data_IF_596007065215
#
_entry.id   IF_596007065215
#
_cell.length_a   1.000
_cell.length_b   1.000
_cell.length_c   1.000
_cell.angle_alpha   90.00
_cell.angle_beta   90.00
_cell.angle_gamma   90.00
#
_symmetry.space_group_name_H-M   'P 1'
#
loop_
_entity.id
_entity.type
_entity.pdbx_description
1 polymer ?
#
# COMPACT_ATOMS: atom_id res chain seq x y z
N UNK A 1 -2.21 -19.73 4.40
CA UNK A 1 -0.97 -20.17 4.70
C UNK A 1 -1.41 -21.48 5.52
N UNK A 2 -0.62 -22.91 4.96
CA UNK A 2 -0.40 -23.79 4.96
C UNK A 2 0.39 -23.85 6.98
N UNK A 3 -1.21 -24.43 7.82
CA UNK A 3 -0.87 -24.82 9.36
C UNK A 3 0.12 -25.26 9.06
N UNK A 4 1.34 -25.31 10.24
CA UNK A 4 2.44 -25.86 10.28
C UNK A 4 2.32 -26.32 12.09
N UNK A 5 1.50 -26.27 12.34
CA UNK A 5 1.46 -26.52 13.86
C UNK A 5 2.03 -25.99 14.81
N UNK A 6 2.85 -25.01 14.74
CA UNK A 6 4.05 -24.65 15.22
C UNK A 6 5.05 -25.28 15.06
N UNK A 7 5.50 -25.76 14.08
CA UNK A 7 6.53 -26.26 14.00
C UNK A 7 7.66 -25.43 13.37
N UNK A 8 8.90 -25.44 14.15
CA UNK A 8 9.60 -24.34 13.53
C UNK A 8 9.94 -24.75 12.26
N UNK A 9 10.31 -23.82 11.47
CA UNK A 9 10.89 -24.33 9.95
C UNK A 9 9.59 -24.34 8.98
N UNK A 10 8.22 -24.01 9.02
CA UNK A 10 7.38 -23.99 8.59
C UNK A 10 6.50 -22.33 7.99
N UNK A 11 5.94 -22.15 7.86
CA UNK A 11 5.23 -20.99 6.97
C UNK A 11 5.21 -20.17 8.11
N UNK A 12 4.99 -18.87 8.02
CA UNK A 12 4.86 -17.64 8.94
C UNK A 12 4.67 -16.13 7.91
N UNK A 13 3.56 -15.25 8.87
CA UNK A 13 3.51 -14.14 7.86
C UNK A 13 2.22 -14.22 7.09
N UNK A 14 2.24 -13.64 6.42
CA UNK A 14 0.99 -13.50 5.02
C UNK A 14 0.07 -12.46 6.04
N UNK A 15 0.39 -11.47 6.69
CA UNK A 15 -0.20 -10.63 7.83
C UNK A 15 -1.62 -9.80 6.67
N UNK A 16 -2.80 -9.57 7.53
CA UNK A 16 -3.38 -8.38 6.86
C UNK A 16 -3.64 -7.32 7.96
N UNK A 17 -3.07 -6.16 6.77
CA UNK A 17 -2.76 -4.98 8.04
C UNK A 17 -3.26 -3.42 7.71
N UNK A 18 -4.43 -3.73 6.94
CA UNK A 18 -5.55 -3.23 6.46
C UNK A 18 -6.82 -3.36 6.03
N UNK A 19 -7.77 -2.39 6.47
CA UNK A 19 -9.09 -2.88 6.76
C UNK A 19 -9.73 -3.25 5.23
N UNK A 20 -10.45 -4.57 5.37
CA UNK A 20 -10.74 -5.39 4.29
C UNK A 20 -12.40 -4.21 3.75
N UNK A 21 -12.42 -4.64 2.43
CA UNK A 21 -13.47 -4.41 1.80
C UNK A 21 -14.41 -5.19 1.52
N UNK A 22 -15.77 -4.84 2.18
CA UNK A 22 -17.26 -5.24 1.71
C UNK A 22 -17.94 -5.49 1.14
N UNK A 23 -18.34 -6.46 -0.28
CA UNK A 23 -19.21 -5.98 -1.06
C UNK A 23 -20.31 -6.69 -0.97
N UNK A 24 -21.80 -6.23 -0.29
CA UNK A 24 -22.82 -6.84 -0.24
C UNK A 24 -23.49 -7.67 -0.86
N UNK A 25 -23.44 -6.97 -2.27
CA UNK A 25 -24.08 -7.31 -3.34
C UNK A 25 -23.64 -9.24 -4.16
N UNK A 26 -22.31 -8.92 -3.96
CA UNK A 26 -21.22 -10.12 -3.85
C UNK A 26 -21.59 -11.44 -2.79
N UNK A 27 -21.46 -10.94 -1.54
CA UNK A 27 -21.56 -11.64 -0.41
C UNK A 27 -19.92 -11.67 -0.43
N UNK A 28 -19.29 -11.05 -0.35
CA UNK A 28 -17.76 -11.15 -0.70
C UNK A 28 -16.88 -10.02 0.56
N UNK A 29 -16.12 -10.35 1.35
CA UNK A 29 -14.79 -9.70 1.64
C UNK A 29 -14.02 -9.92 0.90
N UNK A 30 -12.68 -8.63 0.53
CA UNK A 30 -11.79 -8.56 0.39
C UNK A 30 -10.63 -8.37 1.11
N UNK A 31 -9.87 -8.65 1.01
CA UNK A 31 -8.56 -8.81 1.35
C UNK A 31 -6.92 -8.99 0.31
N UNK A 32 -6.18 -8.39 1.10
CA UNK A 32 -4.60 -8.39 0.72
C UNK A 32 -3.70 -9.08 1.77
N UNK A 33 -2.54 -10.14 1.42
CA UNK A 33 -2.04 -10.08 2.26
C UNK A 33 -0.47 -9.44 2.09
N UNK A 34 0.08 -9.52 3.53
CA UNK A 34 1.89 -9.33 3.06
C UNK A 34 2.35 -10.51 3.23
N UNK A 35 3.94 -10.37 2.98
CA UNK A 35 4.95 -11.61 2.83
C UNK A 35 5.06 -12.62 3.89
N UNK A 36 5.60 -13.59 3.44
CA UNK A 36 5.93 -15.11 4.12
C UNK A 36 7.24 -14.03 5.37
N UNK A 37 7.45 -14.75 6.26
CA UNK A 37 8.66 -14.28 7.18
C UNK A 37 9.51 -15.41 7.40
N UNK A 38 8.85 -16.59 7.36
CA UNK A 38 9.44 -17.52 6.85
C UNK A 38 8.64 -19.05 6.14
N UNK A 39 9.26 -19.41 5.15
CA UNK A 39 8.87 -21.17 4.50
C UNK A 39 9.93 -22.17 4.64
N UNK A 40 8.97 -23.23 4.25
CA UNK A 40 9.98 -24.38 4.81
C UNK A 40 11.36 -24.43 3.61
N UNK A 41 12.50 -25.73 4.29
CA UNK A 41 13.77 -25.47 3.40
C UNK A 41 13.52 -25.87 2.40
N UNK A 42 12.07 -26.97 1.31
CA UNK A 42 11.72 -27.06 0.20
C UNK A 42 11.79 -26.01 -0.38
N UNK A 43 10.92 -25.20 -0.17
CA UNK A 43 10.62 -23.96 -0.91
C UNK A 43 11.75 -23.03 -0.96
N UNK A 44 12.80 -22.78 -0.27
CA UNK A 44 13.89 -22.07 -0.34
C UNK A 44 14.25 -23.14 -0.82
N UNK A 45 14.56 -24.21 -1.20
CA UNK A 45 15.95 -24.90 -1.74
C UNK A 45 15.77 -25.02 -3.15
N UNK A 46 14.22 -24.94 -3.27
CA UNK A 46 13.29 -24.56 -4.86
C UNK A 46 13.57 -23.37 -5.74
N UNK A 47 13.25 -22.36 -4.58
CA UNK A 47 13.84 -20.81 -5.41
C UNK A 47 15.68 -20.69 -5.43
N UNK A 48 16.04 -21.10 -4.71
CA UNK A 48 17.48 -21.56 -4.92
C UNK A 48 17.53 -22.13 -6.45
N UNK A 49 17.53 -22.60 -6.80
CA UNK A 49 17.44 -23.85 -7.76
C UNK A 49 16.78 -22.85 -9.08
N UNK A 50 15.60 -22.49 -8.87
CA UNK A 50 14.85 -21.12 -9.67
C UNK A 50 16.02 -20.37 -10.17
N UNK A 51 16.50 -19.34 -9.23
CA UNK A 51 17.41 -18.62 -9.24
C UNK A 51 18.65 -19.33 -9.79
N UNK A 52 19.21 -19.92 -9.48
CA UNK A 52 20.37 -20.77 -10.30
C UNK A 52 20.45 -20.84 -12.03
N UNK A 53 18.95 -21.39 -12.04
CA UNK A 53 18.32 -21.96 -13.36
C UNK A 53 17.58 -20.61 -14.04
N UNK A 54 17.80 -19.38 -13.53
CA UNK A 54 17.21 -18.34 -14.78
C UNK A 54 15.69 -18.96 -15.26
N UNK A 55 15.18 -19.46 -13.94
CA UNK A 55 13.50 -20.17 -13.85
C UNK A 55 12.75 -18.99 -13.15
N UNK A 56 12.42 -18.28 -14.67
CA UNK A 56 11.26 -16.74 -13.60
C UNK A 56 9.86 -17.56 -13.16
N UNK A 57 9.64 -18.68 -13.66
CA UNK A 57 8.23 -19.16 -13.72
C UNK A 57 8.39 -20.15 -12.61
N UNK A 58 8.90 -20.91 -11.62
CA UNK A 58 9.08 -21.58 -11.12
C UNK A 58 8.21 -21.34 -9.46
N UNK A 59 6.89 -22.31 -9.56
CA UNK A 59 5.92 -21.95 -8.45
C UNK A 59 6.65 -23.01 -7.07
N UNK A 60 7.30 -22.43 -6.06
CA UNK A 60 7.82 -22.94 -5.28
C UNK A 60 7.05 -23.14 -4.15
N UNK A 61 6.07 -22.19 -4.20
CA UNK A 61 5.32 -21.96 -2.78
C UNK A 61 3.86 -22.80 -2.75
N UNK A 62 3.82 -23.12 -1.92
CA UNK A 62 2.50 -24.28 -1.80
C UNK A 62 0.74 -23.55 -2.25
N UNK A 63 0.10 -23.63 -2.78
CA UNK A 63 -1.17 -23.11 -3.16
C UNK A 63 -1.78 -22.95 -2.56
N UNK A 64 -1.70 -23.13 -1.10
CA UNK A 64 -2.97 -22.22 -0.04
C UNK A 64 -1.94 -21.43 0.68
N UNK A 65 -0.83 -21.10 0.43
CA UNK A 65 0.22 -20.28 1.15
C UNK A 65 0.05 -19.19 0.24
N UNK A 66 -0.60 -17.91 0.89
CA UNK A 66 -1.67 -16.87 0.39
C UNK A 66 -0.85 -15.71 1.04
N UNK A 67 0.59 -15.40 0.63
CA UNK A 67 1.36 -14.47 0.48
C UNK A 67 1.10 -13.85 -0.57
N UNK A 68 1.16 -11.96 -0.36
CA UNK A 68 0.83 -11.43 -1.56
C UNK A 68 -0.24 -11.13 -2.20
N UNK A 69 -1.43 -11.71 -1.97
CA UNK A 69 -2.19 -12.41 -2.21
C UNK A 69 -3.71 -11.56 -2.24
N UNK A 70 -4.16 -11.26 -2.97
CA UNK A 70 -5.64 -10.54 -3.47
C UNK A 70 -6.52 -12.27 -2.82
N UNK A 71 -7.36 -11.53 -2.14
CA UNK A 71 -8.08 -12.65 -1.52
C UNK A 71 -9.69 -12.30 -1.31
N UNK A 72 -10.60 -13.19 -2.24
CA UNK A 72 -12.34 -13.06 -1.88
C UNK A 72 -12.35 -13.99 -0.70
N UNK A 73 -13.20 -13.98 0.30
CA UNK A 73 -13.77 -14.59 1.40
C UNK A 73 -15.23 -14.79 1.41
N UNK A 74 -16.26 -15.43 1.63
CA UNK A 74 -17.39 -15.93 1.80
C UNK A 74 -17.46 -14.89 3.20
N UNK A 75 -18.69 -14.04 3.16
CA UNK A 75 -18.82 -13.24 4.11
C UNK A 75 -20.14 -13.87 5.10
N UNK A 76 -20.39 -15.62 4.48
CA UNK A 76 -20.90 -16.29 5.72
C UNK A 76 -20.42 -17.09 6.31
N UNK A 77 -19.43 -17.73 5.96
CA UNK A 77 -18.10 -18.62 6.55
C UNK A 77 -16.67 -18.10 6.29
N UNK A 78 -16.34 -17.44 5.46
CA UNK A 78 -14.77 -16.89 5.63
C UNK A 78 -14.27 -18.15 4.78
N UNK A 79 -14.86 -19.10 3.93
CA UNK A 79 -14.04 -19.54 2.92
C UNK A 79 -13.38 -18.83 1.78
N UNK A 80 -12.51 -19.08 0.65
CA UNK A 80 -11.91 -18.53 -0.04
C UNK A 80 -12.45 -19.16 -1.57
N UNK A 81 -13.38 -17.70 -1.93
CA UNK A 81 -14.07 -17.94 -3.13
C UNK A 81 -12.90 -18.05 -4.57
N UNK A 82 -11.89 -16.97 -4.02
CA UNK A 82 -10.91 -17.01 -5.24
C UNK A 82 -9.48 -16.52 -4.69
N UNK A 83 -8.55 -16.61 -5.23
CA UNK A 83 -7.43 -15.83 -5.04
C UNK A 83 -6.36 -15.61 -5.89
N UNK A 84 -5.90 -14.42 -5.94
CA UNK A 84 -5.02 -14.58 -6.89
C UNK A 84 -3.25 -13.64 -5.90
N UNK A 85 -2.43 -14.54 -6.80
CA UNK A 85 -1.11 -14.17 -6.21
C UNK A 85 -0.35 -13.50 -6.75
N UNK A 86 0.30 -12.29 -6.89
CA UNK A 86 0.84 -11.12 -7.02
C UNK A 86 2.14 -11.53 -7.32
N UNK A 87 3.04 -11.68 -6.38
CA UNK A 87 4.38 -12.46 -6.51
C UNK A 87 4.31 -13.92 -6.49
N UNK A 88 5.56 -14.13 -7.14
CA UNK A 88 5.55 -15.92 -6.76
C UNK A 88 6.74 -15.99 -5.49
N UNK A 89 7.13 -15.25 -5.52
CA UNK A 89 8.48 -16.15 -4.11
C UNK A 89 8.48 -14.22 -2.99
N UNK A 90 7.93 -14.61 -1.66
CA UNK A 90 8.42 -13.19 -1.30
C UNK A 90 8.62 -13.82 0.16
N UNK A 91 9.40 -14.28 0.60
CA UNK A 91 10.22 -14.41 1.99
C UNK A 91 11.42 -13.82 2.82
N UNK A 92 10.32 -12.77 3.44
CA UNK A 92 11.46 -11.38 4.16
C UNK A 92 11.44 -11.09 5.32
N UNK A 93 12.36 -10.89 6.40
CA UNK A 93 12.67 -10.47 7.58
C UNK A 93 12.40 -8.75 7.79
N UNK A 94 12.73 -8.15 8.76
CA UNK A 94 13.79 -7.47 9.04
C UNK A 94 14.97 -7.55 9.35
N UNK A 95 15.19 -9.16 9.98
CA UNK A 95 16.76 -9.11 9.84
C UNK A 95 17.26 -9.12 8.62
N UNK A 96 16.61 -9.02 7.18
CA UNK A 96 17.43 -8.75 6.09
C UNK A 96 17.68 -7.16 5.69
N UNK A 97 18.00 -6.08 7.21
CA UNK A 97 18.27 -5.02 7.32
C UNK A 97 18.92 -4.52 8.02
N UNK A 98 18.51 -5.44 8.86
CA UNK A 98 19.72 -5.11 10.81
C UNK A 98 20.87 -5.79 10.41
N UNK A 99 21.72 -5.39 10.46
CA UNK A 99 23.17 -6.02 10.52
C UNK A 99 23.44 -6.86 12.34
N UNK A 100 22.31 -6.93 13.15
CA UNK A 100 22.36 -7.84 14.02
C UNK A 100 21.84 -9.18 14.23
N UNK A 101 20.85 -9.75 13.12
CA UNK A 101 20.43 -10.68 12.77
C UNK A 101 20.34 -11.31 11.42
N UNK A 102 21.79 -11.14 10.63
CA UNK A 102 22.18 -11.73 9.05
C UNK A 102 21.92 -13.07 9.10
N UNK A 103 21.69 -13.90 10.37
CA UNK A 103 21.53 -15.20 9.99
C UNK A 103 20.48 -15.67 10.28
N UNK A 104 19.23 -14.70 10.80
CA UNK A 104 17.44 -14.80 10.24
C UNK A 104 16.94 -14.10 9.29
N UNK A 105 17.75 -13.67 8.47
CA UNK A 105 17.21 -13.19 7.03
C UNK A 105 17.09 -14.79 5.87
N UNK A 106 15.76 -14.88 5.42
CA UNK A 106 15.64 -15.73 4.63
C UNK A 106 16.76 -16.02 3.69
N UNK A 107 17.12 -17.02 3.03
CA UNK A 107 17.81 -17.40 2.00
C UNK A 107 17.25 -18.62 0.80
N UNK A 108 17.46 -17.97 -0.01
CA UNK A 108 17.20 -16.85 -0.71
C UNK A 108 15.82 -15.60 -0.37
N UNK A 109 16.21 -14.50 0.18
CA UNK A 109 15.33 -12.88 0.46
C UNK A 109 14.41 -12.75 -0.46
N UNK A 110 12.98 -12.68 -0.41
CA UNK A 110 12.74 -11.88 -1.20
C UNK A 110 12.73 -10.57 -1.17
N UNK A 111 11.49 -9.57 -2.10
CA UNK A 111 11.62 -7.87 -2.01
C UNK A 111 10.88 -7.43 -1.11
N UNK A 112 10.14 -8.14 0.22
CA UNK A 112 9.13 -7.50 1.08
C UNK A 112 8.42 -6.50 0.05
N UNK A 113 7.19 -7.11 -0.54
CA UNK A 113 6.36 -6.33 -1.57
C UNK A 113 5.07 -6.47 -1.32
N UNK A 114 4.56 -6.39 -0.27
CA UNK A 114 3.41 -6.31 0.63
C UNK A 114 2.34 -5.63 -0.09
N UNK A 115 1.15 -6.68 -0.41
CA UNK A 115 0.19 -6.44 -0.68
C UNK A 115 -0.89 -5.83 0.73
N UNK A 116 -0.84 -6.58 1.59
CA UNK A 116 -1.34 -6.20 3.18
C UNK A 116 -1.73 -4.68 3.40
N UNK A 117 -0.20 -4.26 3.03
CA UNK A 117 -0.22 -2.69 3.54
C UNK A 117 -1.19 -1.33 2.91
N UNK A 118 -1.49 -1.90 1.28
CA UNK A 118 -3.08 -0.76 0.98
C UNK A 118 -4.02 -1.52 1.01
N UNK A 119 -5.14 -1.05 1.37
CA UNK A 119 -6.54 -1.59 1.56
C UNK A 119 -6.97 -2.14 0.65
N UNK A 120 -7.96 -2.79 0.08
CA UNK A 120 -8.58 -2.67 -0.99
C UNK A 120 -9.67 -1.67 -1.35
N UNK A 121 -10.19 -0.99 -2.61
CA UNK A 121 -10.85 -0.05 -3.11
C UNK A 121 -12.38 -0.79 -4.09
N UNK A 122 -12.78 -1.15 -3.80
CA UNK A 122 -13.98 -1.74 -4.36
C UNK A 122 -14.41 -0.49 -5.02
N UNK A 123 -15.36 -1.24 -6.42
CA UNK A 123 -15.24 0.00 -7.46
C UNK A 123 -16.66 -0.74 -8.52
N UNK A 124 -17.40 -0.23 -9.60
CA UNK A 124 -18.16 -0.80 -10.05
C UNK A 124 -17.11 -1.76 -11.06
N UNK A 125 -17.28 -3.26 -10.71
CA UNK A 125 -16.58 -4.26 -11.96
C UNK A 125 -15.09 -4.08 -11.70
N UNK A 126 -14.05 -4.19 -10.34
CA UNK A 126 -13.06 -3.79 -9.89
C UNK A 126 -13.08 -4.21 -8.48
N UNK A 127 -12.38 -4.73 -8.41
CA UNK A 127 -11.41 -4.60 -6.67
C UNK A 127 -9.82 -3.84 -7.14
N UNK A 128 -9.35 -3.02 -6.56
CA UNK A 128 -7.95 -2.79 -6.76
C UNK A 128 -7.08 -2.77 -5.42
N UNK A 129 -6.36 -3.08 -5.95
CA UNK A 129 -4.77 -3.03 -4.43
C UNK A 129 -3.50 -2.57 -4.92
N UNK A 130 -2.84 -1.48 -3.83
CA UNK A 130 -1.65 -0.90 -4.03
C UNK A 130 -0.74 -1.80 -3.41
N UNK A 131 0.38 -2.15 -4.15
CA UNK A 131 1.35 -2.95 -3.64
C UNK A 131 2.69 -2.15 -3.38
N UNK A 132 3.62 -2.68 -2.41
CA UNK A 132 5.35 -2.34 -1.89
C UNK A 132 6.14 -2.04 -3.52
N UNK A 133 5.69 -3.14 -4.33
CA UNK A 133 6.24 -3.00 -5.87
C UNK A 133 5.85 -1.55 -6.83
N UNK A 134 5.19 -0.61 -6.13
CA UNK A 134 4.94 0.46 -6.96
C UNK A 134 3.96 0.13 -7.63
N UNK A 135 3.65 -1.37 -8.00
CA UNK A 135 1.70 -1.42 -8.60
C UNK A 135 0.88 -0.89 -8.33
N UNK A 136 -0.08 -0.88 -9.18
CA UNK A 136 -1.35 -0.55 -8.58
C UNK A 136 -2.28 -1.94 -9.53
N UNK A 137 -2.67 -2.65 -8.84
CA UNK A 137 -3.88 -4.00 -9.40
C UNK A 137 -5.09 -3.77 -9.53
N UNK A 138 -5.42 -3.75 -10.46
CA UNK A 138 -6.99 -3.62 -10.44
C UNK A 138 -7.68 -5.55 -11.12
N UNK A 139 -8.48 -5.84 -10.02
CA UNK A 139 -9.06 -7.18 -10.62
C UNK A 139 -10.47 -7.31 -10.59
N UNK A 140 -10.49 -8.47 -11.41
CA UNK A 140 -12.16 -8.85 -11.55
C UNK A 140 -12.94 -9.13 -10.39
N UNK A 141 -13.83 -8.69 -9.31
CA UNK A 141 -14.27 -9.13 -7.92
C UNK A 141 -14.90 -10.37 -8.10
N UNK A 142 -15.43 -10.80 -9.70
CA UNK A 142 -16.05 -12.03 -9.66
C UNK A 142 -15.17 -13.19 -9.54
N UNK A 143 -13.86 -12.96 -9.82
CA UNK A 143 -12.78 -14.00 -10.22
C UNK A 143 -11.91 -14.01 -9.55
N UNK A 144 -11.26 -12.70 -9.61
CA UNK A 144 -9.41 -12.10 -9.20
C UNK A 144 -8.76 -12.16 -10.44
N UNK A 145 -9.11 -12.05 -11.84
CA UNK A 145 -8.51 -12.11 -12.96
C UNK A 145 -8.01 -10.45 -13.11
N UNK A 146 -6.77 -10.30 -13.65
CA UNK A 146 -6.44 -9.00 -13.95
C UNK A 146 -7.32 -8.30 -14.39
N UNK A 147 -7.97 -6.49 -14.77
CA UNK A 147 -8.31 -6.37 -15.35
C UNK A 147 -7.20 -5.27 -16.14
N UNK A 148 -6.31 -4.69 -15.10
CA UNK A 148 -5.18 -4.04 -15.42
C UNK A 148 -4.34 -4.02 -14.36
N UNK A 149 -3.07 -3.88 -14.57
CA UNK A 149 -2.29 -3.37 -13.38
C UNK A 149 -1.28 -1.96 -14.45
N UNK A 150 -0.76 -1.09 -13.26
CA UNK A 150 0.21 -0.17 -13.73
C UNK A 150 1.17 0.38 -12.64
N UNK A 151 2.40 0.44 -13.18
CA UNK A 151 3.68 0.79 -12.40
C UNK A 151 2.89 2.62 -11.84
N UNK A 152 2.83 2.50 -10.84
CA UNK A 152 2.75 3.85 -10.31
C UNK A 152 4.22 4.89 -9.81
N UNK A 153 4.99 3.88 -9.50
CA UNK A 153 6.18 4.73 -9.06
C UNK A 153 7.60 3.20 -9.04
N UNK A 154 8.60 3.56 -8.11
CA UNK A 154 9.49 2.53 -7.60
C UNK A 154 9.03 1.98 -6.70
N UNK A 155 9.51 0.14 -6.30
CA UNK A 155 9.09 -0.06 -5.65
C UNK A 155 9.84 -0.86 -4.79
N UNK A 156 10.10 -1.01 -3.29
CA UNK A 156 10.99 -1.41 -2.17
C UNK A 156 10.07 -1.81 -1.08
N UNK A 157 10.70 -3.00 0.21
CA UNK A 157 10.32 -2.91 1.38
C UNK A 157 9.49 -1.58 2.11
N UNK A 158 10.04 -0.55 1.98
CA UNK A 158 9.86 0.73 2.62
C UNK A 158 9.60 1.66 1.47
N UNK A 159 9.23 1.06 -0.06
CA UNK A 159 9.25 1.89 -0.71
C UNK A 159 7.29 1.84 -1.94
N UNK A 160 7.19 2.08 -2.94
CA UNK A 160 6.11 1.88 -3.49
C UNK A 160 4.61 2.33 -2.77
N UNK A 161 3.58 1.67 -2.67
CA UNK A 161 2.56 2.31 -2.37
C UNK A 161 1.85 1.38 -1.08
N UNK A 162 2.26 1.96 0.01
CA UNK A 162 2.26 1.59 1.72
C UNK A 162 0.38 1.28 2.59
N UNK A 163 0.34 2.57 2.81
CA UNK A 163 -0.62 2.60 3.96
C UNK A 163 -2.17 2.57 2.63
N UNK A 164 -2.48 2.88 2.11
CA UNK A 164 -3.64 2.63 1.58
C UNK A 164 -3.99 4.03 0.64
N UNK A 165 -5.22 3.25 -0.69
CA UNK A 165 -5.37 4.52 -1.78
C UNK A 165 -6.93 5.03 -1.43
N UNK A 166 -7.09 5.72 -2.23
CA UNK A 166 -9.19 6.67 -1.92
C UNK A 166 -9.04 6.47 -3.81
N UNK A 167 -10.29 6.11 -3.72
CA UNK A 167 -10.88 6.48 -4.93
C UNK A 167 -12.02 7.50 -4.61
N UNK A 168 -13.07 8.33 -5.67
CA UNK A 168 -13.47 9.41 -5.82
C UNK A 168 -14.91 8.55 -7.16
N UNK A 169 -14.29 6.68 -7.10
CA UNK A 169 -14.95 6.36 -7.93
C UNK A 169 -15.22 6.59 -9.90
N UNK A 170 -14.22 7.73 -10.13
CA UNK A 170 -14.00 7.74 -11.49
C UNK A 170 -12.23 7.84 -11.40
N UNK A 171 -11.15 7.98 -10.13
CA UNK A 171 -10.35 8.04 -10.32
C UNK A 171 -9.28 7.28 -9.01
N UNK A 172 -8.46 6.38 -8.79
CA UNK A 172 -7.46 6.29 -7.86
C UNK A 172 -6.50 7.17 -7.35
N UNK A 173 -6.52 7.22 -6.29
CA UNK A 173 -5.59 8.21 -5.77
C UNK A 173 -4.70 7.55 -4.51
N UNK A 174 -2.92 7.30 -5.39
CA UNK A 174 -1.79 6.96 -4.62
C UNK A 174 -0.85 7.57 -4.11
N UNK A 175 -0.20 7.05 -3.03
CA UNK A 175 0.89 7.58 -2.42
C UNK A 175 2.04 6.93 -3.06
N UNK A 176 3.37 7.23 -3.59
CA UNK A 176 4.69 6.45 -3.86
C UNK A 176 5.53 6.72 -2.78
N UNK A 177 6.66 5.86 -2.12
CA UNK A 177 7.02 6.34 -0.75
C UNK A 177 8.75 6.61 -1.77
N UNK A 178 8.93 5.66 -2.27
CA UNK A 178 10.44 5.81 -3.08
C UNK A 178 11.56 5.95 -1.85
N UNK A 179 11.48 5.57 -0.82
CA UNK A 179 12.75 5.52 0.51
C UNK A 179 13.71 5.06 -0.26
N UNK A 180 14.07 4.20 -1.60
CA UNK A 180 15.48 4.01 -2.18
C UNK A 180 16.01 5.12 -2.87
N UNK A 181 14.96 6.27 -3.63
CA UNK A 181 16.05 7.45 -3.83
C UNK A 181 16.07 6.69 -5.24
N UNK A 182 14.74 6.16 -5.83
CA UNK A 182 15.37 5.78 -7.64
C UNK A 182 14.70 6.56 -8.33
N UNK A 183 15.49 6.94 -9.66
CA UNK A 183 14.61 7.69 -10.19
C UNK A 183 13.41 7.65 -11.25
N UNK A 184 12.67 7.97 -10.94
CA UNK A 184 11.67 7.70 -11.92
C UNK A 184 10.71 9.10 -12.68
N UNK A 185 9.83 8.81 -13.64
CA UNK A 185 9.37 10.19 -14.49
C UNK A 185 7.66 10.46 -14.06
N UNK A 186 7.30 11.70 -13.77
CA UNK A 186 6.16 11.94 -13.61
C UNK A 186 5.57 11.95 -14.68
N UNK A 187 4.29 11.73 -14.91
CA UNK A 187 2.83 11.69 -15.75
C UNK A 187 2.19 13.23 -15.68
N UNK A 188 2.05 14.02 -16.37
CA UNK A 188 2.13 14.68 -17.73
C UNK A 188 3.56 15.35 -17.54
N UNK A 189 3.98 15.88 -16.46
CA UNK A 189 5.19 16.79 -16.23
C UNK A 189 6.27 16.47 -16.86
N UNK A 190 6.53 15.23 -17.00
CA UNK A 190 8.49 14.53 -17.32
C UNK A 190 9.15 14.51 -16.22
N UNK A 191 9.05 15.70 -15.37
CA UNK A 191 9.76 16.00 -14.41
C UNK A 191 10.58 14.38 -13.87
N UNK A 192 12.24 14.79 -14.05
CA UNK A 192 12.42 13.63 -13.11
C UNK A 192 12.82 13.63 -11.65
N UNK A 193 12.21 12.33 -10.81
CA UNK A 193 12.46 12.34 -9.35
C UNK A 193 13.11 11.86 -8.75
N UNK A 194 13.28 11.54 -7.21
CA UNK A 194 13.98 10.47 -6.58
C UNK A 194 12.99 10.44 -5.46
N UNK A 195 12.19 10.96 -4.81
CA UNK A 195 11.51 11.18 -3.19
C UNK A 195 9.88 10.73 -4.14
N UNK A 196 9.50 10.68 -2.89
CA UNK A 196 7.67 10.54 -2.78
C UNK A 196 6.90 11.24 -3.90
N UNK A 197 5.33 10.87 -4.32
CA UNK A 197 5.17 11.54 -4.96
C UNK A 197 3.29 11.02 -4.74
N UNK A 198 2.45 11.74 -4.89
CA UNK A 198 1.11 11.46 -5.38
C UNK A 198 0.57 11.53 -6.87
N UNK A 199 -0.54 10.22 -7.15
CA UNK A 199 -1.08 9.86 -8.02
C UNK A 199 -2.60 9.62 -8.24
N UNK A 200 -2.86 9.85 -9.01
CA UNK A 200 -4.48 9.36 -10.01
C UNK A 200 -4.45 8.87 -10.70
N UNK A 201 -4.81 8.04 -11.00
CA UNK A 201 -5.08 6.75 -12.03
C UNK A 201 -6.58 6.64 -12.52
N UNK A 202 -6.79 6.54 -13.70
CA UNK A 202 -8.21 6.51 -14.68
C UNK A 202 -8.55 5.29 -13.74
N UNK A 203 -9.91 5.01 -13.55
CA UNK A 203 -10.60 3.60 -12.66
C UNK A 203 -10.38 2.22 -13.38
N UNK A 204 -11.31 2.92 -15.42
CA UNK A 204 -10.74 2.25 -16.24
C UNK A 204 -9.92 1.42 -16.60
N UNK A 205 -8.85 2.28 -17.19
CA UNK A 205 -7.91 1.86 -17.79
C UNK A 205 -6.48 2.04 -17.43
N UNK A 206 -6.87 2.24 -15.91
CA UNK A 206 -5.27 1.79 -15.32
C UNK A 206 -4.09 3.43 -15.65
N UNK A 207 -4.47 4.45 -16.76
CA UNK A 207 -3.35 4.63 -17.13
C UNK A 207 -3.09 6.35 -16.23
N UNK A 208 -1.72 6.60 -15.42
CA UNK A 208 -1.97 7.48 -14.92
C UNK A 208 -2.55 8.90 -15.79
N UNK A 209 -3.29 9.94 -14.96
CA UNK A 209 -3.31 11.16 -15.15
C UNK A 209 -2.69 12.36 -14.71
N UNK A 210 -2.31 11.91 -13.32
CA UNK A 210 -1.41 13.15 -12.98
C UNK A 210 -0.07 12.32 -11.71
N UNK A 211 0.94 13.17 -11.59
CA UNK A 211 1.35 12.70 -10.74
C UNK A 211 2.06 13.86 -9.97
N UNK A 212 1.98 13.99 -8.95
CA UNK A 212 2.50 15.51 -8.27
C UNK A 212 3.78 14.98 -7.35
N UNK A 213 4.99 15.72 -7.55
CA UNK A 213 5.89 15.33 -6.54
C UNK A 213 5.82 15.92 -5.18
N UNK A 214 6.11 15.44 -3.95
CA UNK A 214 6.39 16.34 -2.58
C UNK A 214 7.03 17.32 -2.86
N UNK A 215 6.22 18.63 -2.47
CA UNK A 215 7.21 19.73 -2.48
C UNK A 215 8.28 20.08 -1.78
N UNK A 216 8.46 18.99 -0.96
CA UNK A 216 9.81 19.37 -0.14
C UNK A 216 10.66 17.78 -0.28
N UNK A 217 11.97 18.24 -1.41
CA UNK A 217 12.54 17.05 -2.19
C UNK A 217 13.33 15.97 -1.32
N UNK A 218 13.32 15.20 -1.45
CA UNK A 218 13.73 13.80 -1.02
C UNK A 218 12.86 13.59 -0.08
N UNK A 219 12.26 14.17 0.07
CA UNK A 219 10.77 13.54 1.43
C UNK A 219 10.53 12.18 0.69
N UNK A 220 9.49 11.16 1.94
CA UNK A 220 9.26 9.40 0.68
C UNK A 220 7.40 9.94 1.64
N UNK A 221 7.06 9.82 0.78
CA UNK A 221 5.40 9.57 1.01
C UNK A 221 4.79 8.15 1.32
N UNK A 222 4.88 7.71 2.73
CA UNK A 222 4.29 6.55 2.96
C UNK A 222 2.81 6.48 3.24
N UNK A 223 2.43 7.78 3.08
CA UNK A 223 1.26 7.88 4.08
C UNK A 223 -0.41 7.73 3.53
N UNK A 224 -1.30 7.11 3.82
CA UNK A 224 -2.62 6.75 3.30
C UNK A 224 -3.27 8.10 2.32
N UNK A 225 -4.08 8.14 1.36
CA UNK A 225 -4.63 9.29 0.84
C UNK A 225 -6.10 9.09 1.03
N UNK A 226 -6.80 10.12 1.10
CA UNK A 226 -8.40 10.45 0.95
C UNK A 226 -8.81 11.37 0.38
N UNK A 227 -9.95 10.72 -0.42
CA UNK A 227 -10.33 12.16 -1.17
C UNK A 227 -11.93 12.45 -0.77
N UNK A 228 -12.22 13.64 -1.09
CA UNK A 228 -13.67 14.10 -0.68
C UNK A 228 -14.00 15.54 -1.37
N UNK A 229 -15.17 15.38 -2.00
CA UNK A 229 -15.84 16.66 -2.64
C UNK A 229 -14.82 17.78 -3.52
N UNK A 230 -13.81 16.22 -4.45
CA UNK A 230 -13.67 16.93 -6.00
C UNK A 230 -11.61 17.48 -4.68
N UNK A 231 -11.52 16.87 -3.41
CA UNK A 231 -10.15 17.09 -3.43
C UNK A 231 -9.76 16.17 -2.94
N UNK A 232 -8.24 15.73 -3.12
CA UNK A 232 -7.29 14.82 -2.74
C UNK A 232 -6.55 15.71 -1.25
N UNK A 233 -6.46 14.50 -0.34
CA UNK A 233 -5.62 14.89 0.75
C UNK A 233 -4.94 13.65 0.99
N UNK A 234 -3.10 14.15 1.51
CA UNK A 234 -2.17 13.11 1.83
C UNK A 234 -1.43 13.70 2.41
N UNK A 235 -0.68 13.47 3.05
CA UNK A 235 0.14 13.53 4.27
C UNK A 235 2.01 12.81 3.78
N UNK A 236 2.93 14.07 4.17
CA UNK A 236 4.27 13.76 3.96
C UNK A 236 5.01 13.32 4.93
N UNK A 237 6.22 12.60 4.96
CA UNK A 237 6.90 12.55 6.05
C UNK A 237 8.20 13.87 6.41
N UNK A 238 7.80 14.71 5.67
CA UNK A 238 8.69 15.70 6.00
C UNK A 238 7.56 16.74 7.18
N UNK A 239 6.39 15.99 7.34
CA UNK A 239 5.65 16.95 8.34
C UNK A 239 4.80 17.91 8.03
N UNK A 240 4.42 17.49 6.39
CA UNK A 240 3.62 18.86 5.56
C UNK A 240 2.22 17.73 5.64
N UNK A 241 1.02 18.79 5.80
CA UNK A 241 -0.37 18.33 5.49
C UNK A 241 -0.92 18.98 3.74
N UNK A 242 -1.26 18.02 3.14
CA UNK A 242 -1.74 18.75 1.44
C UNK A 242 -2.79 18.52 1.01
N UNK A 243 -3.34 19.66 0.30
CA UNK A 243 -4.33 19.28 -0.46
C UNK A 243 -4.37 19.65 -1.81
N UNK A 244 -4.62 18.37 -2.68
CA UNK A 244 -4.12 18.60 -4.08
C UNK A 244 -6.11 18.64 -4.19
N UNK A 245 -6.05 19.55 -5.92
CA UNK A 245 -7.18 18.98 -6.69
C UNK A 245 -7.09 17.66 -7.49
N UNK A 246 -8.14 17.34 -7.25
CA UNK A 246 -8.38 15.40 -7.22
C UNK A 246 -8.31 15.43 -9.14
N UNK A 247 -8.84 16.25 -9.85
CA UNK A 247 -9.03 16.04 -11.51
C UNK A 247 -7.48 16.67 -11.89
N UNK A 248 -6.96 17.33 -11.57
CA UNK A 248 -5.57 17.86 -11.68
C UNK A 248 -4.17 17.53 -11.60
N UNK A 249 -4.23 16.96 -9.87
CA UNK A 249 -3.05 17.23 -8.93
C UNK A 249 -2.51 18.60 -8.77
N UNK A 250 -3.02 19.91 -9.28
CA UNK A 250 -2.77 20.87 -8.67
C UNK A 250 -2.88 21.08 -6.89
N UNK A 251 -1.44 21.63 -6.24
CA UNK A 251 -1.90 21.66 -5.24
C UNK A 251 -2.72 23.14 -4.63
N UNK A 252 -3.59 23.00 -3.83
CA UNK A 252 -4.66 23.91 -3.44
C UNK A 252 -4.32 24.32 -1.72
N UNK A 253 -3.38 23.22 -1.09
CA UNK A 253 -3.48 24.34 0.48
C UNK A 253 -2.23 22.99 1.24
N UNK A 254 -1.71 23.56 1.76
CA UNK A 254 -0.27 22.78 2.48
C UNK A 254 -0.23 23.51 4.32
N UNK A 255 -0.09 22.84 5.15
CA UNK A 255 0.11 22.92 6.73
C UNK A 255 1.05 22.12 7.21
N UNK A 256 2.09 22.83 7.99
CA UNK A 256 3.00 21.94 8.63
C UNK A 256 2.57 21.99 9.61
N UNK A 257 2.57 20.36 10.08
CA UNK A 257 1.90 19.82 11.56
C UNK A 257 2.74 19.57 12.51
N UNK A 258 4.52 19.82 11.92
CA UNK A 258 5.26 19.69 13.05
C UNK A 258 5.53 18.34 13.36
N UNK A 259 5.41 17.14 12.40
CA UNK A 259 5.41 16.01 12.34
C UNK A 259 5.37 15.15 11.23
N UNK A 260 5.96 14.20 11.16
CA UNK A 260 5.81 13.29 10.12
C UNK A 260 4.25 13.04 9.85
N UNK A 261 3.28 12.56 8.80
CA UNK A 261 2.28 12.42 8.61
C UNK A 261 1.97 11.08 7.47
N UNK A 262 1.73 10.15 8.31
CA UNK A 262 1.96 8.56 7.32
C UNK A 262 0.14 8.33 7.62
N UNK A 263 -0.70 8.36 8.76
CA UNK A 263 -1.95 8.28 8.47
C UNK A 263 -2.53 9.08 7.33
N UNK A 264 -3.23 8.80 7.11
CA UNK A 264 -4.69 8.95 5.79
C UNK A 264 -5.60 10.13 6.94
N UNK A 265 -6.47 11.11 6.21
CA UNK A 265 -7.14 11.60 7.23
C UNK A 265 -8.56 11.27 7.43
N UNK A 266 -9.19 11.40 8.02
CA UNK A 266 -10.96 10.97 8.44
C UNK A 266 -11.36 12.44 8.07
N UNK A 267 -12.42 12.39 7.06
CA UNK A 267 -13.59 13.40 6.83
C UNK A 267 -14.87 13.18 7.01
N UNK A 268 -15.35 14.09 8.13
CA UNK A 268 -16.67 13.84 8.31
C UNK A 268 -17.41 15.33 8.50
N UNK A 269 -18.54 15.44 7.87
CA UNK A 269 -19.19 16.55 8.03
C UNK A 269 -18.55 17.68 7.94
N UNK A 270 -17.95 17.63 6.89
CA UNK A 270 -17.48 19.11 6.95
C UNK A 270 -15.92 19.72 7.32
N UNK A 271 -15.57 18.68 8.22
CA UNK A 271 -14.54 18.68 9.00
C UNK A 271 -13.33 17.65 8.76
N UNK A 272 -11.94 17.98 8.32
CA UNK A 272 -10.95 17.01 8.08
C UNK A 272 -10.40 17.03 9.35
N UNK A 273 -9.91 16.08 9.97
CA UNK A 273 -9.25 15.20 11.31
C UNK A 273 -8.09 14.68 10.71
N UNK A 274 -6.86 14.79 11.00
CA UNK A 274 -5.25 14.58 11.13
C UNK A 274 -4.78 14.40 11.69
N UNK A 275 -3.93 13.45 12.36
CA UNK A 275 -2.99 12.51 13.16
C UNK A 275 -1.38 13.47 12.61
N UNK A 276 -0.75 13.70 13.19
CA UNK A 276 0.99 14.40 12.88
C UNK A 276 1.86 13.73 14.17
N UNK A 277 2.49 12.66 13.54
CA UNK A 277 3.91 12.27 14.34
C UNK A 277 4.05 10.53 14.10
N UNK A 278 4.30 10.22 13.42
CA UNK A 278 4.93 8.74 12.82
C UNK A 278 6.45 8.99 13.32
N UNK A 279 6.60 7.65 14.12
CA UNK A 279 7.78 8.13 15.12
C UNK A 279 8.98 8.17 14.25
N UNK A 280 10.20 8.27 14.68
CA UNK A 280 11.27 8.28 14.41
C UNK A 280 12.20 6.80 13.86
N UNK A 281 11.44 6.21 13.00
CA UNK A 281 11.55 4.42 13.09
C UNK A 281 12.48 4.91 11.86
N UNK A 282 13.77 3.75 11.55
CA UNK A 282 14.36 3.58 10.22
C UNK A 282 13.48 2.57 9.76
N UNK A 283 13.45 2.53 8.17
CA UNK A 283 14.26 3.79 7.79
C UNK A 283 13.30 5.06 6.80
N UNK A 284 12.07 4.99 7.69
CA UNK A 284 11.38 6.34 6.68
C UNK A 284 11.51 7.74 7.86
N UNK A 285 12.61 7.41 8.94
CA UNK A 285 13.21 8.55 9.71
C UNK A 285 11.81 9.62 9.89
N UNK A 286 11.34 9.40 10.37
CA UNK A 286 9.95 10.39 10.94
C UNK A 286 10.20 11.12 11.64
N UNK A 287 9.38 12.12 11.83
CA UNK A 287 9.61 12.79 12.74
C UNK A 287 8.33 13.07 13.66
N UNK A 288 8.82 12.48 15.31
CA UNK A 288 7.58 12.25 16.22
C UNK A 288 7.23 14.06 16.47
N UNK A 289 5.74 13.43 16.71
CA UNK A 289 4.65 14.65 17.49
C UNK A 289 3.75 13.58 17.66
N UNK A 290 2.83 14.55 18.54
CA UNK A 290 1.77 13.90 19.40
C UNK A 290 0.02 14.69 19.48
N UNK A 291 0.28 15.62 17.86
CA UNK A 291 -0.89 16.27 17.62
C UNK A 291 -2.15 15.20 16.80
N UNK A 292 -2.99 16.33 17.12
CA UNK A 292 -4.81 15.61 16.10
C UNK A 292 -5.20 17.09 15.95
N UNK A 293 -4.91 17.01 14.34
CA UNK A 293 -5.87 18.26 13.88
C UNK A 293 -7.19 18.06 13.41
N UNK A 294 -7.94 19.04 13.83
CA UNK A 294 -9.27 19.49 13.04
C UNK A 294 -9.48 20.86 11.81
N UNK A 295 -9.88 20.73 10.95
CA UNK A 295 -9.45 21.92 9.85
C UNK A 295 -10.99 22.12 9.27
N UNK A 296 -11.71 22.99 9.12
CA UNK A 296 -12.89 23.13 8.71
C UNK A 296 -13.08 24.56 8.14
N UNK A 297 -13.80 24.45 6.81
CA UNK A 297 -13.95 26.18 6.14
C UNK A 297 -14.91 26.70 7.06
N UNK A 298 -15.81 26.53 7.87
CA UNK A 298 -16.70 26.71 8.24
C UNK A 298 -16.13 26.76 10.13
N UNK A 299 -16.52 27.73 10.81
CA UNK A 299 -16.52 27.36 12.98
C UNK A 299 -17.14 26.50 12.92
N UNK A 300 -17.04 25.41 13.85
CA UNK A 300 -17.58 24.58 14.22
C UNK A 300 -18.97 24.75 14.76
N UNK A 301 -20.16 24.28 14.34
CA UNK A 301 -21.23 24.39 14.94
C UNK A 301 -21.21 24.06 16.39
N UNK A 302 -20.86 24.72 17.67
CA UNK A 302 -21.17 23.96 19.52
C UNK A 302 -21.99 23.58 18.91
N UNK A 303 -22.34 22.47 19.09
CA UNK A 303 -23.18 21.42 19.79
C UNK A 303 -23.38 21.14 21.18
N UNK A 304 -24.27 21.86 21.70
CA UNK A 304 -24.45 21.15 23.10
C UNK A 304 -23.96 20.05 23.66
N UNK A 305 -23.12 20.00 24.57
CA UNK A 305 -23.06 18.53 24.94
C UNK A 305 -23.91 17.98 26.22
N UNK A 306 -24.33 17.41 25.31
CA UNK A 306 -25.87 16.58 26.19
C UNK A 306 -25.31 15.68 27.28
#
# INVERSE_FOLDING_TARGET
MPDNAGRPGGYSGGAVWQPPAIDPLRRQLYVGTGNNYSAPESVLACERQAIANNNQNADCAARDDYFDTALALDLADGHVRWSKRLLRYDVWTDACIVAIAESACPSPSGPDYDLGGSGPNLLPGIVGFGQKSGFYWALNPDNGDIRWSTRVGPGGGTGGIQWGTATDGRRIYAAVANTNNMPYTLVPSGQVITWGAWSALDVHTGRLIWQAPDPTSGAPDVGAVSVANGVAYAGSMSGFMYAFDAATGRLLWSFDSGGSVAGGPAIVDGVLYWGSGYGPDKPTQGIANNKLYAFSLKPPKRRPIR
#
